data_IF_020070935333
#
_entry.id   IF_020070935333
#
_cell.length_a   1.000
_cell.length_b   1.000
_cell.length_c   1.000
_cell.angle_alpha   90.00
_cell.angle_beta   90.00
_cell.angle_gamma   90.00
#
_symmetry.space_group_name_H-M   'P 1'
#
loop_
_entity.id
_entity.type
_entity.pdbx_description
1 polymer ?
#
# COMPACT_ATOMS: atom_id res chain seq x y z
N UNK A 1 -6.63 4.21 8.26
CA UNK A 1 -5.20 3.86 7.52
C UNK A 1 -4.25 4.62 7.95
N UNK A 2 -4.55 5.99 7.95
CA UNK A 2 -2.92 6.78 8.27
C UNK A 2 -2.74 6.95 9.18
N UNK A 3 -4.00 7.29 10.18
CA UNK A 3 -4.13 7.48 11.68
C UNK A 3 -3.71 6.41 12.56
N UNK A 4 -4.09 4.95 11.59
CA UNK A 4 -4.36 3.95 13.02
C UNK A 4 -2.42 3.67 12.50
N UNK A 5 -2.15 3.60 11.41
CA UNK A 5 -0.72 2.40 11.28
C UNK A 5 0.47 3.33 11.13
N UNK A 6 0.37 4.57 11.24
CA UNK A 6 1.06 5.22 10.67
C UNK A 6 1.80 5.66 9.68
N UNK A 7 0.88 4.49 8.43
CA UNK A 7 1.63 4.42 6.81
C UNK A 7 1.14 5.37 6.24
N UNK A 8 1.97 5.97 5.11
CA UNK A 8 1.47 7.15 4.61
C UNK A 8 1.01 5.98 2.88
N UNK A 9 -0.69 5.77 2.88
CA UNK A 9 -0.93 5.34 1.74
C UNK A 9 -1.29 6.05 0.47
N UNK A 10 -0.93 5.27 -0.79
CA UNK A 10 -1.46 6.22 -2.05
C UNK A 10 -2.51 4.95 -3.00
N UNK A 11 -2.82 5.81 -3.31
CA UNK A 11 -4.22 5.07 -4.51
C UNK A 11 -3.67 5.11 -5.64
N UNK A 12 -3.91 4.09 -6.44
CA UNK A 12 -3.40 3.35 -7.13
C UNK A 12 -4.22 2.77 -8.09
N UNK A 13 -4.69 2.51 -9.27
CA UNK A 13 -5.37 1.62 -10.11
C UNK A 13 -6.86 0.58 -9.33
N UNK A 14 -7.24 1.46 -8.30
CA UNK A 14 -8.71 1.47 -7.35
C UNK A 14 -7.94 0.75 -6.54
N UNK A 15 -6.51 0.71 -6.31
CA UNK A 15 -5.95 -0.02 -5.25
C UNK A 15 -5.50 0.40 -4.04
N UNK A 16 -5.13 0.42 -2.81
CA UNK A 16 -4.69 0.90 -2.25
C UNK A 16 -2.76 0.41 -1.80
N UNK A 17 -1.51 1.25 -2.31
CA UNK A 17 -0.36 0.82 -2.00
C UNK A 17 -0.02 1.51 -0.57
N UNK A 18 0.83 0.58 -0.09
CA UNK A 18 1.35 1.45 1.29
C UNK A 18 3.03 0.26 1.37
N UNK A 19 3.80 1.69 1.48
CA UNK A 19 5.33 1.04 1.58
C UNK A 19 5.34 0.88 3.34
N UNK A 20 6.17 -0.47 3.46
CA UNK A 20 5.88 -0.97 4.62
C UNK A 20 7.55 -1.23 5.17
N UNK A 21 8.25 -1.95 6.61
CA UNK A 21 9.70 -2.59 6.54
C UNK A 21 9.29 -4.12 6.54
N UNK A 22 8.06 -3.78 7.31
CA UNK A 22 7.57 -5.53 7.69
C UNK A 22 5.86 -5.65 7.03
N UNK A 23 6.05 -6.25 5.99
CA UNK A 23 4.51 -6.33 5.33
C UNK A 23 3.88 -7.68 5.67
N UNK A 24 4.78 -8.55 6.03
CA UNK A 24 4.15 -9.81 6.27
C UNK A 24 3.64 -9.71 8.08
N UNK A 25 4.04 -8.77 8.70
CA UNK A 25 3.54 -8.54 10.41
C UNK A 25 2.72 -7.44 9.89
N UNK A 26 2.40 -6.43 9.39
CA UNK A 26 1.58 -5.51 9.09
C UNK A 26 0.25 -6.13 7.97
N UNK A 27 0.13 -7.26 7.50
CA UNK A 27 -0.86 -7.50 6.51
C UNK A 27 -2.20 -8.16 7.61
N UNK A 28 -1.89 -9.18 8.46
CA UNK A 28 -2.61 -9.75 9.44
C UNK A 28 -2.98 -8.55 10.35
N UNK A 29 -2.50 -7.77 11.07
CA UNK A 29 -3.08 -6.52 12.09
C UNK A 29 -4.20 -5.30 10.59
N UNK A 30 -3.43 -5.32 9.27
CA UNK A 30 -5.04 -4.94 8.65
C UNK A 30 -6.08 -5.21 8.60
N UNK A 31 -5.65 -6.53 7.89
CA UNK A 31 -7.33 -7.46 7.84
C UNK A 31 -7.98 -7.83 9.01
N UNK A 32 -7.50 -7.67 10.18
CA UNK A 32 -8.23 -7.79 11.41
C UNK A 32 -8.99 -6.19 11.74
N UNK A 33 -8.02 -5.29 11.39
CA UNK A 33 -8.74 -3.88 11.95
C UNK A 33 -9.75 -3.45 10.82
N UNK A 34 -10.03 -4.71 9.70
CA UNK A 34 -10.94 -3.70 8.66
C UNK A 34 -11.43 -4.92 7.73
N UNK A 35 -12.36 -6.02 9.16
CA UNK A 35 -12.81 -6.90 9.08
C UNK A 35 -14.22 -7.39 7.46
N UNK A 36 -13.79 -7.84 6.76
CA UNK A 36 -14.83 -7.99 5.87
C UNK A 36 -15.04 -6.84 4.70
N UNK A 37 -14.22 -5.73 4.69
CA UNK A 37 -13.84 -4.86 3.86
C UNK A 37 -12.95 -4.79 2.62
N UNK A 38 -11.75 -5.98 2.91
CA UNK A 38 -10.41 -6.38 2.12
C UNK A 38 -11.22 -7.98 1.61
N UNK A 39 -10.84 -7.13 -0.32
CA UNK A 39 -11.21 -8.22 -0.74
C UNK A 39 -10.12 -9.25 -1.33
N UNK A 40 -8.75 -8.42 -1.40
CA UNK A 40 -7.53 -9.15 -1.90
C UNK A 40 -6.44 -8.23 -1.35
N UNK A 41 -5.05 -8.67 -0.81
CA UNK A 41 -3.55 -8.46 -0.22
C UNK A 41 -2.86 -9.03 -1.71
N UNK A 42 -2.06 -7.91 -1.79
CA UNK A 42 -0.82 -8.52 -2.60
C UNK A 42 0.34 -7.84 -1.71
N UNK A 43 1.54 -8.69 -1.39
CA UNK A 43 2.81 -8.23 -0.97
C UNK A 43 4.34 -8.79 -1.92
N UNK A 44 4.67 -7.34 -2.36
CA UNK A 44 5.91 -7.50 -3.12
C UNK A 44 7.11 -6.71 -2.95
N UNK A 45 8.12 -6.99 -2.91
CA UNK A 45 9.20 -5.86 -3.40
C UNK A 45 8.89 -4.75 -4.18
N UNK A 46 9.30 -3.46 -3.43
CA UNK A 46 9.08 -2.19 -3.75
C UNK A 46 9.82 -2.27 -5.27
N UNK A 47 8.88 -1.29 -6.13
CA UNK A 47 9.63 -1.22 -7.69
C UNK A 47 10.02 0.02 -7.62
N UNK A 48 10.82 -0.06 -9.25
CA UNK A 48 11.07 1.60 -9.50
C UNK A 48 9.45 2.06 -10.06
N UNK A 49 8.76 1.45 -10.14
CA UNK A 49 7.27 2.65 -10.82
C UNK A 49 6.58 2.79 -9.57
N UNK A 50 6.66 2.26 -8.26
CA UNK A 50 6.42 2.28 -6.77
C UNK A 50 7.34 4.05 -6.51
N UNK A 51 8.66 4.29 -6.73
CA UNK A 51 9.52 5.44 -6.33
C UNK A 51 9.08 6.27 -7.36
N UNK A 52 8.98 5.96 -8.18
CA UNK A 52 8.25 7.12 -9.48
C UNK A 52 7.49 7.66 -9.41
N UNK A 53 6.00 7.21 -8.94
CA UNK A 53 4.70 7.72 -8.25
C UNK A 53 4.94 8.49 -6.82
N UNK A 54 5.60 8.03 -6.18
CA UNK A 54 6.21 8.59 -4.69
C UNK A 54 6.13 9.80 -5.00
N UNK A 55 7.68 10.28 -5.86
CA UNK A 55 7.99 11.26 -6.22
C UNK A 55 7.44 11.94 -6.66
N UNK A 56 6.95 11.74 -8.08
CA UNK A 56 6.52 12.55 -9.27
C UNK A 56 4.55 12.28 -9.41
N UNK A 57 3.97 11.79 -8.81
CA UNK A 57 2.50 11.26 -8.92
C UNK A 57 2.11 11.04 -9.83
N UNK A 58 3.20 10.56 -11.28
CA UNK A 58 2.32 10.04 -12.29
C UNK A 58 3.35 8.80 -12.73
N UNK A 59 3.11 7.97 -13.39
CA UNK A 59 3.18 6.60 -14.24
C UNK A 59 4.12 6.50 -15.16
N UNK A 60 5.44 6.27 -14.95
CA UNK A 60 6.61 5.86 -15.60
C UNK A 60 6.42 6.16 -17.57
N UNK A 61 5.17 5.13 -17.37
CA UNK A 61 4.65 5.33 -18.74
C UNK A 61 3.65 6.10 -19.42
N UNK A 62 3.00 6.99 -18.54
CA UNK A 62 2.26 8.18 -19.55
C UNK A 62 3.56 9.14 -19.30
#
# INVERSE_FOLDING_TARGET
>A
IRNRFGVTPAILDGSIRIECREGHKFIPQLVESFPGQIQSISMGKPTLEDVFIQRTGHRIDE
#
